data_IF_656374360988
#
_entry.id   IF_656374360988
#
_cell.length_a   1.000
_cell.length_b   1.000
_cell.length_c   1.000
_cell.angle_alpha   90.00
_cell.angle_beta   90.00
_cell.angle_gamma   90.00
#
_symmetry.space_group_name_H-M   'P 1'
#
loop_
_entity.id
_entity.type
_entity.pdbx_description
1 polymer ?
#
# COMPACT_ATOMS: atom_id res chain seq x y z
N UNK A 1 -16.74 -2.21 11.85
CA UNK A 1 -16.26 -3.12 10.91
C UNK A 1 -14.58 -3.00 10.12
N UNK A 2 -14.07 -3.62 10.62
CA UNK A 2 -12.63 -3.34 9.27
C UNK A 2 -13.08 -3.82 7.91
N UNK A 3 -12.16 -3.47 7.39
CA UNK A 3 -12.32 -3.66 5.66
C UNK A 3 -11.66 -4.43 5.23
N UNK A 4 -11.85 -4.77 3.69
CA UNK A 4 -10.82 -5.85 3.62
C UNK A 4 -9.48 -5.89 3.72
N UNK A 5 -8.74 -6.76 4.34
CA UNK A 5 -6.85 -6.82 3.44
C UNK A 5 -6.79 -8.18 2.77
N UNK A 6 -6.07 -7.49 1.56
CA UNK A 6 -5.81 -7.90 0.63
C UNK A 6 -4.18 -8.26 0.53
N UNK A 7 -3.50 -9.85 0.48
CA UNK A 7 -2.20 -9.57 0.38
C UNK A 7 -2.17 -10.58 -0.49
N UNK A 8 -1.09 -10.04 -1.31
CA UNK A 8 -0.80 -10.34 -2.70
C UNK A 8 0.06 -10.99 -2.42
N UNK A 9 0.55 -12.54 -3.34
CA UNK A 9 2.19 -12.21 -3.78
C UNK A 9 3.02 -11.90 -4.39
N UNK A 10 2.66 -11.12 -5.47
CA UNK A 10 3.64 -9.58 -5.82
C UNK A 10 2.93 -9.79 -7.35
N UNK A 11 3.17 -8.98 -8.34
CA UNK A 11 2.82 -8.91 -9.33
C UNK A 11 1.61 -8.28 -9.86
N UNK A 12 1.33 -7.06 -8.99
CA UNK A 12 0.80 -5.82 -9.20
C UNK A 12 0.30 -5.66 -10.59
N UNK A 13 -0.96 -4.92 -10.67
CA UNK A 13 -1.46 -4.62 -12.03
C UNK A 13 -0.75 -4.98 -12.98
N UNK A 14 -0.64 -6.13 -13.12
CA UNK A 14 -0.36 -7.41 -14.61
C UNK A 14 -1.86 -8.28 -15.22
N UNK A 15 -1.38 -8.59 -16.43
CA UNK A 15 -2.22 -9.02 -16.68
C UNK A 15 -3.27 -10.20 -15.62
N UNK A 16 -4.19 -10.55 -15.07
CA UNK A 16 -4.85 -11.79 -14.08
C UNK A 16 -4.99 -11.37 -12.99
N UNK A 17 -4.59 -9.62 -12.67
CA UNK A 17 -5.20 -9.15 -11.10
C UNK A 17 -7.04 -8.51 -11.67
N UNK A 18 -7.53 -9.96 -11.77
CA UNK A 18 -9.27 -9.05 -11.92
C UNK A 18 -9.67 -9.35 -10.66
N UNK A 19 -9.42 -9.44 -9.51
CA UNK A 19 -9.71 -9.09 -8.10
C UNK A 19 -9.25 -7.83 -7.80
N UNK A 20 -9.15 -7.30 -8.30
CA UNK A 20 -9.02 -5.04 -8.33
C UNK A 20 -9.76 -4.81 -8.42
N UNK A 21 -11.15 -5.16 -9.31
CA UNK A 21 -12.31 -4.94 -9.44
C UNK A 21 -12.88 -5.02 -8.57
N UNK A 22 -13.10 -6.14 -7.63
CA UNK A 22 -13.90 -6.63 -6.71
C UNK A 22 -13.44 -5.95 -5.32
N UNK A 23 -12.17 -5.47 -5.61
CA UNK A 23 -11.63 -4.74 -3.81
C UNK A 23 -12.26 -3.30 -4.38
N UNK A 24 -12.13 -2.95 -5.35
CA UNK A 24 -12.14 -1.38 -6.03
C UNK A 24 -13.82 -1.27 -6.08
N UNK A 25 -14.99 -2.22 -6.37
CA UNK A 25 -16.30 -2.00 -5.61
C UNK A 25 -16.81 -2.38 -4.20
N UNK A 26 -15.76 -3.03 -3.33
CA UNK A 26 -16.06 -3.17 -1.93
C UNK A 26 -15.58 -1.85 -1.00
N UNK A 27 -14.24 -1.36 -1.57
CA UNK A 27 -14.02 -0.06 -1.41
C UNK A 27 -14.93 0.93 -1.34
N UNK A 28 -16.18 1.02 -2.37
CA UNK A 28 -17.33 1.92 -2.88
C UNK A 28 -16.74 3.34 -3.28
N UNK A 29 -15.24 3.31 -3.34
CA UNK A 29 -14.73 4.31 -4.01
C UNK A 29 -14.13 4.53 -5.30
N UNK A 30 -13.84 5.55 -5.90
CA UNK A 30 -13.50 5.85 -7.17
C UNK A 30 -11.80 6.26 -7.37
N UNK A 31 -11.30 6.44 -5.96
CA UNK A 31 -10.01 6.25 -5.92
C UNK A 31 -8.97 5.71 -4.97
N UNK A 32 -8.13 5.49 -5.61
CA UNK A 32 -6.96 4.35 -4.84
C UNK A 32 -5.54 5.19 -4.33
N UNK A 33 -5.88 5.50 -3.39
CA UNK A 33 -4.23 6.01 -2.58
C UNK A 33 -3.27 5.00 -2.73
N UNK A 34 -2.15 4.97 -3.55
CA UNK A 34 -0.99 4.28 -3.62
C UNK A 34 0.54 4.68 -3.30
N UNK A 35 0.81 3.97 -2.05
CA UNK A 35 1.98 4.01 -1.55
C UNK A 35 3.23 3.38 -2.55
N UNK A 36 3.70 3.78 -2.75
CA UNK A 36 5.35 3.30 -3.78
C UNK A 36 6.32 3.35 -3.27
N UNK A 37 6.50 3.73 -1.65
CA UNK A 37 7.79 3.76 -0.59
C UNK A 37 8.67 2.51 -1.17
N UNK A 38 8.00 1.11 -1.00
CA UNK A 38 8.89 -0.31 -1.43
C UNK A 38 9.66 0.23 -2.71
N UNK A 39 9.33 0.93 -3.74
CA UNK A 39 9.80 0.88 -5.37
C UNK A 39 10.73 2.35 -4.92
N UNK A 40 10.75 3.09 -3.59
CA UNK A 40 11.79 4.00 -4.07
C UNK A 40 13.08 4.17 -4.80
N UNK A 41 13.66 2.39 -4.60
CA UNK A 41 14.99 2.42 -5.12
C UNK A 41 14.94 2.12 -6.87
N UNK A 42 13.62 2.16 -7.67
CA UNK A 42 13.05 1.49 -8.80
C UNK A 42 12.65 2.19 -9.48
N UNK A 43 12.58 3.53 -9.24
CA UNK A 43 11.60 4.44 -10.05
C UNK A 43 9.89 4.42 -9.67
N UNK A 44 9.54 5.10 -8.63
CA UNK A 44 8.50 5.05 -7.84
C UNK A 44 7.44 5.49 -8.94
N UNK A 45 7.72 6.35 -9.49
CA UNK A 45 6.70 7.24 -10.42
C UNK A 45 6.11 5.89 -11.67
N UNK A 46 7.10 4.87 -11.82
CA UNK A 46 6.48 4.00 -12.74
C UNK A 46 5.91 2.88 -11.76
N UNK A 47 5.72 2.64 -10.93
CA UNK A 47 4.34 1.61 -9.98
C UNK A 47 3.67 2.57 -10.09
N UNK A 48 3.50 4.05 -9.64
CA UNK A 48 2.25 4.50 -9.54
C UNK A 48 1.57 4.53 -10.83
N UNK A 49 2.22 4.74 -12.28
CA UNK A 49 1.89 4.85 -13.64
C UNK A 49 0.96 3.45 -14.00
N UNK A 50 2.02 2.33 -13.81
CA UNK A 50 1.27 1.06 -13.71
C UNK A 50 -0.11 1.00 -13.04
N UNK A 51 -0.45 1.35 -11.73
CA UNK A 51 -1.50 1.21 -10.96
C UNK A 51 -2.65 2.03 -11.76
N UNK A 52 -1.73 3.34 -11.62
CA UNK A 52 -3.04 4.60 -12.67
C UNK A 52 -3.71 3.95 -14.26
N UNK A 53 -2.86 3.14 -15.11
CA UNK A 53 -3.34 2.58 -16.39
C UNK A 53 -3.94 1.76 -16.01
N UNK A 54 -3.99 0.38 -14.76
CA UNK A 54 -4.46 -0.35 -14.40
C UNK A 54 -6.28 0.12 -13.77
N UNK A 55 -5.75 1.04 -13.30
CA UNK A 55 -7.49 1.25 -12.25
C UNK A 55 -8.14 2.35 -13.23
N UNK A 56 -7.65 2.95 -14.18
CA UNK A 56 -8.11 3.59 -15.17
C UNK A 56 -9.10 2.57 -16.33
N UNK A 57 -8.55 1.37 -16.35
CA UNK A 57 -9.55 0.62 -16.99
C UNK A 57 -11.03 -0.08 -16.23
N UNK A 58 -10.91 0.07 -14.81
CA UNK A 58 -11.80 -0.41 -14.05
C UNK A 58 -12.31 1.27 -13.65
N UNK A 59 -12.55 2.37 -13.91
CA UNK A 59 -13.17 3.60 -14.05
C UNK A 59 -12.78 4.46 -12.61
N UNK A 60 -11.27 3.85 -12.05
CA UNK A 60 -10.84 4.85 -10.67
C UNK A 60 -9.75 5.27 -11.30
N UNK A 61 -9.48 6.78 -10.46
CA UNK A 61 -8.14 7.38 -10.54
C UNK A 61 -7.07 6.79 -9.39
N UNK A 62 -6.09 6.80 -9.82
CA UNK A 62 -4.66 6.98 -8.80
C UNK A 62 -4.73 7.86 -8.48
N UNK A 63 -4.22 7.92 -6.97
CA UNK A 63 -3.26 9.26 -6.21
C UNK A 63 -2.00 8.47 -5.69
N UNK A 64 -0.85 8.69 -6.56
CA UNK A 64 0.46 8.37 -6.49
C UNK A 64 0.55 9.29 -4.96
N UNK A 65 0.92 8.95 -3.73
CA UNK A 65 1.06 9.52 -2.73
C UNK A 65 2.94 9.42 -3.06
N UNK A 66 3.84 10.37 -2.26
CA UNK A 66 5.00 10.91 -2.81
C UNK A 66 5.79 10.66 -1.46
N UNK A 67 5.49 9.82 -0.66
CA UNK A 67 6.07 8.81 0.65
C UNK A 67 7.46 8.49 0.34
N UNK A 68 8.39 8.51 0.24
CA UNK A 68 9.90 7.73 -0.22
C UNK A 68 10.37 7.54 1.10
N UNK A 69 10.54 8.10 1.81
CA UNK A 69 11.28 8.69 3.05
C UNK A 69 10.17 8.72 4.37
N UNK A 70 10.75 8.22 5.36
CA UNK A 70 10.49 7.83 6.60
C UNK A 70 10.19 9.75 7.01
N UNK A 71 10.75 10.92 6.97
CA UNK A 71 10.35 12.24 6.95
C UNK A 71 9.18 12.28 6.60
N UNK A 72 8.18 12.14 5.29
CA UNK A 72 7.51 12.00 4.29
C UNK A 72 6.35 11.45 5.29
N UNK A 73 6.39 9.97 5.67
CA UNK A 73 5.56 9.76 6.63
C UNK A 73 5.14 10.50 8.58
N UNK A 74 5.79 11.18 8.52
CA UNK A 74 5.95 11.25 9.76
C UNK A 74 4.95 12.70 9.32
N UNK A 75 5.05 13.69 8.24
CA UNK A 75 3.81 14.56 7.83
C UNK A 75 2.64 14.67 7.78
N UNK A 76 1.78 15.43 9.05
CA UNK A 76 0.69 14.83 9.40
C UNK A 76 -0.69 15.15 7.95
N UNK A 77 0.04 15.65 7.09
CA UNK A 77 -0.82 15.91 5.66
C UNK A 77 -0.98 14.99 5.04
N UNK A 78 0.03 13.65 5.16
CA UNK A 78 0.36 12.61 4.53
C UNK A 78 -0.88 11.61 5.50
N UNK A 79 -0.75 11.38 6.54
CA UNK A 79 -1.64 11.07 7.04
C UNK A 79 -2.92 10.86 7.16
N UNK A 80 -3.25 12.82 6.76
CA UNK A 80 -4.53 12.75 6.59
C UNK A 80 -5.29 12.34 5.07
N UNK A 81 -4.72 12.96 4.24
CA UNK A 81 -5.29 11.72 2.65
C UNK A 81 -5.17 10.23 3.08
N UNK A 82 -4.09 9.56 3.80
CA UNK A 82 -4.62 8.25 3.91
C UNK A 82 -5.88 8.03 4.78
N UNK A 83 -5.97 8.33 6.01
CA UNK A 83 -7.25 8.51 6.77
C UNK A 83 -8.47 8.12 5.93
N UNK A 84 -8.38 9.56 5.19
CA UNK A 84 -9.95 10.05 4.32
C UNK A 84 -10.22 8.91 3.00
N UNK A 85 -8.87 7.87 2.62
CA UNK A 85 -8.85 7.06 2.03
C UNK A 85 -9.64 6.21 1.71
N UNK A 86 -10.60 5.55 0.85
CA UNK A 86 -11.62 4.03 0.83
C UNK A 86 -10.45 3.23 0.43
N UNK A 87 -9.58 3.27 -0.48
CA UNK A 87 -8.75 2.05 -1.18
C UNK A 87 -7.14 2.98 -0.95
N UNK A 88 -6.36 1.74 -0.08
CA UNK A 88 -5.41 2.31 -0.21
C UNK A 88 -4.65 1.12 -0.69
N UNK A 89 -3.62 1.13 -1.43
CA UNK A 89 -2.68 -0.08 -2.04
C UNK A 89 -1.10 0.76 -1.57
N UNK A 90 -0.79 -0.38 -1.28
CA UNK A 90 0.80 -1.05 -1.00
C UNK A 90 1.85 -1.19 -2.03
N UNK A 91 2.52 -0.63 -2.90
CA UNK A 91 3.37 -1.35 -4.14
C UNK A 91 4.38 -2.01 -3.41
N UNK A 92 4.66 -3.06 -4.60
CA UNK A 92 5.84 -3.94 -4.34
C UNK A 92 7.39 -3.10 -4.43
N UNK A 93 8.41 -4.13 -3.72
CA UNK A 93 9.31 -3.39 -3.97
C UNK A 93 10.38 -3.98 -2.71
N UNK A 94 11.10 -3.21 -2.09
CA UNK A 94 11.99 -3.46 -0.80
C UNK A 94 10.89 -3.57 0.44
N UNK A 95 10.93 -4.81 1.03
CA UNK A 95 10.17 -4.71 2.18
C UNK A 95 10.59 -4.01 3.29
N UNK A 96 12.17 -4.07 3.24
CA UNK A 96 12.95 -3.59 4.55
C UNK A 96 12.81 -2.14 4.44
N UNK A 97 12.65 -1.23 3.17
CA UNK A 97 12.73 0.04 3.33
C UNK A 97 10.99 0.48 3.27
N UNK A 98 10.24 -0.46 3.20
CA UNK A 98 8.82 0.41 3.22
C UNK A 98 8.76 0.59 4.63
N UNK A 99 9.10 -0.81 5.33
CA UNK A 99 8.89 -0.84 6.80
C UNK A 99 9.51 0.09 7.41
N UNK A 100 10.66 0.51 7.49
CA UNK A 100 11.44 1.61 7.61
C UNK A 100 10.76 3.22 7.73
N UNK A 101 10.28 3.41 6.44
CA UNK A 101 9.73 4.68 6.22
C UNK A 101 8.25 4.48 6.64
N UNK A 102 7.43 3.39 7.05
CA UNK A 102 6.56 3.21 7.81
C UNK A 102 6.22 3.17 9.03
N UNK A 103 6.66 1.87 9.87
CA UNK A 103 6.88 1.48 11.25
C UNK A 103 6.79 2.79 12.06
N UNK A 104 5.88 2.51 12.76
CA UNK A 104 5.65 3.37 14.28
C UNK A 104 5.85 5.20 13.68
N UNK A 105 4.73 5.86 12.72
CA UNK A 105 4.69 7.03 11.87
C UNK A 105 3.01 7.28 11.73
N UNK A 106 2.66 8.65 12.16
CA UNK A 106 1.49 8.64 11.49
C UNK A 106 0.51 8.30 10.32
N UNK A 107 1.31 8.21 9.59
CA UNK A 107 1.42 7.69 8.02
C UNK A 107 0.58 5.94 8.18
N UNK A 108 1.24 4.98 9.32
CA UNK A 108 1.10 4.17 9.31
C UNK A 108 -0.63 3.86 10.07
N UNK A 109 -0.09 4.39 11.43
CA UNK A 109 -1.91 4.56 12.07
C UNK A 109 -2.79 5.12 11.20
N UNK A 110 -2.41 5.68 10.22
CA UNK A 110 -3.85 6.55 9.19
C UNK A 110 -3.91 5.50 8.40
N UNK A 111 -3.29 4.62 8.07
CA UNK A 111 -3.81 3.25 7.37
C UNK A 111 -4.28 2.15 8.16
N UNK A 112 -4.15 1.82 9.29
CA UNK A 112 -4.59 0.97 10.55
C UNK A 112 -5.78 1.96 10.56
N UNK A 113 -6.15 3.01 10.73
CA UNK A 113 -7.10 3.74 11.26
C UNK A 113 -8.31 3.65 9.93
N UNK A 114 -7.97 4.01 8.63
CA UNK A 114 -8.77 3.78 7.79
C UNK A 114 -9.46 2.42 7.32
N UNK A 115 -8.41 1.48 7.88
CA UNK A 115 -8.86 -0.02 7.51
C UNK A 115 -9.71 -0.10 8.65
N UNK A 116 -10.01 0.19 9.91
CA UNK A 116 -10.75 0.08 11.08
C UNK A 116 -12.01 0.29 10.94
N UNK A 117 -12.16 1.74 10.22
CA UNK A 117 -13.05 2.21 9.67
C UNK A 117 -13.94 2.20 8.20
N UNK A 118 -13.16 1.01 7.53
CA UNK A 118 -14.18 -0.12 6.55
C UNK A 118 -13.28 0.02 5.46
N UNK A 119 -11.92 1.08 4.81
CA UNK A 119 -11.38 0.78 3.71
C UNK A 119 -10.69 -0.03 3.97
N UNK A 120 -10.28 -0.59 2.29
CA UNK A 120 -9.99 -1.38 1.62
C UNK A 120 -8.26 -1.46 2.13
N UNK A 121 -7.75 -1.94 2.34
CA UNK A 121 -6.03 -2.30 2.05
C UNK A 121 -5.61 -3.21 1.77
N UNK A 122 -4.91 -2.91 0.34
CA UNK A 122 -4.36 -4.41 -0.28
C UNK A 122 -2.33 -3.76 -0.58
N UNK A 123 -1.84 -5.03 -0.55
CA UNK A 123 -0.50 -4.93 -0.31
C UNK A 123 0.10 -6.17 -1.31
N UNK A 124 1.02 -5.94 -2.28
CA UNK A 124 1.75 -6.85 -3.32
C UNK A 124 3.12 -6.90 -3.00
N UNK A 125 3.49 -8.28 -2.82
CA UNK A 125 5.27 -8.58 -2.13
C UNK A 125 5.78 -8.01 -1.25
N UNK A 126 6.31 -7.32 -1.14
CA UNK A 126 6.71 -6.29 -0.20
C UNK A 126 6.00 -5.98 0.97
N UNK A 127 4.66 -4.93 -0.15
CA UNK A 127 3.61 -4.45 0.24
C UNK A 127 2.63 -5.26 1.28
N UNK A 128 2.69 -6.57 1.09
CA UNK A 128 1.71 -7.98 1.55
C UNK A 128 2.95 -8.05 2.79
N UNK A 129 4.26 -8.49 2.63
CA UNK A 129 5.02 -9.18 3.13
C UNK A 129 5.10 -8.08 4.86
N UNK A 130 5.32 -6.42 4.52
CA UNK A 130 5.36 -6.01 5.85
C UNK A 130 4.34 -5.86 6.63
N UNK A 131 3.00 -5.80 6.12
CA UNK A 131 2.36 -5.91 7.33
C UNK A 131 1.78 -6.71 8.26
N UNK A 132 1.83 -7.84 8.42
CA UNK A 132 2.51 -8.79 9.24
C UNK A 132 3.64 -8.87 10.17
N UNK A 133 3.05 -9.05 11.53
CA UNK A 133 4.96 -9.07 12.53
C UNK A 133 4.44 -10.43 13.27
N UNK A 134 5.51 -11.13 12.81
CA UNK A 134 6.79 -11.04 11.94
C UNK A 134 6.50 -11.32 10.81
N UNK A 135 7.77 -10.16 10.39
CA UNK A 135 7.52 -10.25 8.92
C UNK A 135 9.16 -11.60 8.04
N UNK A 136 9.05 -12.07 7.00
CA UNK A 136 10.33 -12.77 6.77
C UNK A 136 11.07 -11.63 6.32
N UNK A 137 12.59 -11.76 6.72
CA UNK A 137 13.66 -10.62 6.37
C UNK A 137 14.12 -11.23 4.74
N UNK A 138 14.32 -10.49 3.72
CA UNK A 138 14.25 -10.76 2.47
C UNK A 138 16.24 -11.33 2.06
N UNK A 139 16.85 -10.90 2.88
CA UNK A 139 18.29 -11.37 2.84
C UNK A 139 18.83 -12.73 3.19
N UNK A 140 17.93 -13.33 4.04
CA UNK A 140 18.02 -14.52 4.68
C UNK A 140 16.94 -15.64 4.95
N UNK A 141 16.04 -14.94 5.15
CA UNK A 141 14.79 -16.31 5.47
C UNK A 141 14.22 -16.25 6.32
N UNK A 142 15.36 -15.42 7.68
CA UNK A 142 14.65 -15.23 9.23
C UNK A 142 13.96 -14.44 9.39
N UNK A 143 12.87 -14.82 10.48
CA UNK A 143 11.29 -13.84 11.10
C UNK A 143 12.32 -12.45 11.13
N UNK A 144 12.01 -11.79 11.35
CA UNK A 144 11.93 -9.76 11.48
C UNK A 144 10.78 -8.98 11.88
N UNK A 145 11.30 -7.98 12.38
CA UNK A 145 9.87 -7.37 12.90
C UNK A 145 8.89 -6.33 11.87
N UNK A 146 7.48 -6.52 11.54
CA UNK A 146 7.23 -6.06 10.44
C UNK A 146 6.25 -5.17 11.35
N UNK A 147 5.05 -4.65 10.71
CA UNK A 147 4.24 -3.38 10.30
C UNK A 147 3.41 -3.62 11.95
N UNK A 148 2.79 -4.64 12.07
CA UNK A 148 1.93 -5.43 13.53
C UNK A 148 0.36 -4.82 13.22
#
# INVERSE_FOLDING_TARGET
>A
MSGPLALIGGGAWQPGCSFDEGLLETSGGTEVVVLAAAAAYERPARAVAAAAAHFAQLGAQVIGLDVFQRREALVGANAEIVQKARFIYLADGSPLHLRSVLKSTPLWDAIVGAWGEGAVVAGSGAGAMVIGDPMVDPRGGAFTVGLG
#
